data_IF_851811876141
#
_entry.id   IF_851811876141
#
_cell.length_a   1.000
_cell.length_b   1.000
_cell.length_c   1.000
_cell.angle_alpha   90.00
_cell.angle_beta   90.00
_cell.angle_gamma   90.00
#
_symmetry.space_group_name_H-M   'P 1'
#
loop_
_entity.id
_entity.type
_entity.pdbx_description
1 polymer ?
#
# COMPACT_ATOMS: atom_id res chain seq x y z
N UNK A 1 14.25 9.55 -48.14
CA UNK A 1 12.94 9.34 -47.88
C UNK A 1 12.52 8.37 -47.26
N UNK A 2 11.87 7.48 -46.46
CA UNK A 2 11.34 6.51 -46.10
C UNK A 2 9.90 6.48 -46.56
N UNK A 3 9.80 5.50 -47.42
CA UNK A 3 8.05 5.18 -48.15
C UNK A 3 7.33 4.89 -47.05
N UNK A 4 6.49 6.06 -47.43
CA UNK A 4 5.28 5.78 -46.12
C UNK A 4 4.39 4.68 -46.44
N UNK A 5 4.27 4.35 -47.90
CA UNK A 5 3.47 3.13 -48.37
C UNK A 5 4.19 1.95 -48.16
N UNK A 6 5.73 2.09 -48.32
CA UNK A 6 6.18 0.63 -47.58
C UNK A 6 6.00 0.48 -46.00
N UNK A 7 5.85 1.49 -45.13
CA UNK A 7 5.79 1.51 -43.76
C UNK A 7 4.13 1.00 -43.39
N UNK A 8 3.04 1.69 -44.36
CA UNK A 8 2.00 1.01 -44.14
C UNK A 8 1.76 -0.39 -44.30
N UNK A 9 1.99 -1.15 -45.69
CA UNK A 9 2.01 -2.39 -46.02
C UNK A 9 2.85 -3.16 -45.20
N UNK A 10 3.83 -2.91 -44.61
CA UNK A 10 4.70 -3.14 -43.56
C UNK A 10 3.75 -3.71 -41.84
N UNK A 11 2.75 -2.27 -41.51
CA UNK A 11 2.13 -3.12 -40.62
C UNK A 11 0.67 -3.22 -40.81
N UNK A 12 0.22 -3.21 -41.38
CA UNK A 12 -0.75 -4.59 -42.25
C UNK A 12 -0.73 -5.23 -42.34
N UNK A 13 0.55 -5.79 -42.94
CA UNK A 13 1.52 -7.60 -43.20
C UNK A 13 1.54 -7.78 -41.59
N UNK A 14 2.03 -6.86 -40.73
CA UNK A 14 2.37 -7.46 -39.14
C UNK A 14 0.79 -7.36 -38.62
N UNK A 15 -0.08 -7.00 -38.40
CA UNK A 15 -1.17 -6.99 -38.18
C UNK A 15 -2.21 -8.08 -38.59
N UNK A 16 -2.19 -8.38 -39.70
CA UNK A 16 -2.48 -9.91 -40.61
C UNK A 16 -2.36 -11.34 -39.84
N UNK A 17 -0.39 -10.79 -39.37
CA UNK A 17 -0.03 -11.99 -38.82
C UNK A 17 -0.22 -12.05 -37.73
N UNK A 18 -0.39 -10.90 -36.78
CA UNK A 18 -0.73 -10.97 -35.60
C UNK A 18 -2.04 -11.60 -34.92
N UNK A 19 -3.02 -12.03 -35.91
CA UNK A 19 -4.67 -12.48 -36.35
C UNK A 19 -4.11 -13.63 -36.02
N UNK A 20 -3.26 -14.63 -36.36
CA UNK A 20 -3.10 -16.43 -36.72
C UNK A 20 -1.82 -16.30 -35.93
N UNK A 21 -1.37 -15.24 -34.92
CA UNK A 21 -0.47 -15.56 -34.00
C UNK A 21 -0.70 -15.72 -32.57
N UNK A 22 -0.56 -16.19 -31.67
CA UNK A 22 -0.64 -16.63 -30.07
C UNK A 22 0.11 -15.99 -29.83
N UNK A 23 0.11 -15.29 -28.42
CA UNK A 23 1.27 -14.59 -27.66
C UNK A 23 0.94 -15.06 -25.83
N UNK A 24 1.93 -15.15 -25.71
CA UNK A 24 2.23 -15.23 -24.11
C UNK A 24 1.82 -13.81 -23.15
N UNK A 25 1.06 -13.60 -22.35
CA UNK A 25 0.82 -12.59 -21.42
C UNK A 25 0.74 -12.77 -19.87
N UNK A 26 0.57 -11.58 -19.01
CA UNK A 26 0.09 -11.85 -18.00
C UNK A 26 -1.29 -11.11 -17.99
N UNK A 27 -2.37 -11.60 -17.22
CA UNK A 27 -3.53 -10.87 -17.26
C UNK A 27 -4.12 -10.74 -15.70
N UNK A 28 -3.89 -9.85 -14.70
CA UNK A 28 -4.81 -9.20 -13.70
C UNK A 28 -6.03 -9.27 -14.01
N UNK A 29 -6.86 -9.89 -12.94
CA UNK A 29 -8.31 -9.81 -12.97
C UNK A 29 -9.11 -8.68 -13.45
N UNK A 30 -9.98 -8.82 -14.46
CA UNK A 30 -10.38 -7.32 -15.40
C UNK A 30 -9.52 -6.47 -15.91
N UNK A 31 -8.34 -7.04 -16.41
CA UNK A 31 -7.75 -6.54 -16.70
C UNK A 31 -7.30 -6.26 -18.36
N UNK A 32 -6.64 -5.68 -18.77
CA UNK A 32 -6.39 -6.11 -20.78
C UNK A 32 -5.22 -7.04 -21.02
N UNK A 33 -4.63 -7.27 -22.08
CA UNK A 33 -3.48 -8.26 -22.21
C UNK A 33 -2.81 -7.16 -23.57
N UNK A 34 -1.60 -7.52 -23.57
CA UNK A 34 -0.85 -6.46 -24.61
C UNK A 34 0.32 -7.38 -24.99
N UNK A 35 0.55 -7.42 -26.66
CA UNK A 35 1.72 -7.51 -27.23
C UNK A 35 2.12 -6.72 -28.30
N UNK A 36 3.06 -7.01 -28.81
CA UNK A 36 4.02 -5.58 -29.75
C UNK A 36 4.22 -6.29 -31.06
N UNK A 37 3.71 -5.45 -32.23
CA UNK A 37 3.85 -6.36 -33.15
C UNK A 37 4.45 -4.72 -33.97
N UNK A 38 5.75 -4.97 -35.06
CA UNK A 38 5.76 -3.92 -35.80
C UNK A 38 6.08 -2.76 -34.99
N UNK A 39 6.73 -2.94 -33.48
CA UNK A 39 6.87 -2.04 -32.76
C UNK A 39 5.48 -1.17 -32.27
N UNK A 40 4.41 -1.43 -32.40
CA UNK A 40 3.08 -0.95 -31.81
C UNK A 40 2.79 -1.71 -31.26
N UNK A 41 2.01 -1.29 -29.41
CA UNK A 41 1.52 -1.92 -28.82
C UNK A 41 -0.11 -2.30 -28.62
N UNK A 42 -0.44 -3.29 -29.20
CA UNK A 42 -1.90 -3.77 -29.33
C UNK A 42 -1.98 -4.23 -27.64
N UNK A 43 -3.55 -3.82 -27.73
CA UNK A 43 -3.94 -4.28 -26.76
C UNK A 43 -5.27 -4.69 -26.80
N UNK A 44 -5.73 -5.86 -26.16
CA UNK A 44 -6.83 -6.87 -26.09
C UNK A 44 -7.57 -6.96 -24.76
N UNK A 45 -8.93 -6.88 -24.77
CA UNK A 45 -9.78 -7.70 -23.82
C UNK A 45 -9.82 -8.77 -23.69
N UNK A 46 -8.88 -9.42 -22.47
CA UNK A 46 -9.39 -10.99 -22.84
C UNK A 46 -10.69 -12.00 -22.44
N UNK A 47 -10.81 -12.68 -23.24
CA UNK A 47 -11.68 -13.51 -23.07
C UNK A 47 -11.57 -15.16 -22.67
N UNK A 48 -11.94 -15.54 -21.52
CA UNK A 48 -12.51 -14.84 -20.56
C UNK A 48 -12.13 -13.58 -19.83
N UNK A 49 -13.66 -12.90 -19.72
CA UNK A 49 -12.80 -11.86 -18.90
C UNK A 49 -12.11 -11.44 -17.79
N UNK A 50 -12.58 -12.35 -16.72
CA UNK A 50 -12.10 -12.84 -15.75
C UNK A 50 -11.07 -13.54 -15.36
N UNK A 51 -10.14 -13.98 -16.31
CA UNK A 51 -9.17 -14.81 -16.08
C UNK A 51 -8.34 -14.03 -15.32
N UNK A 52 -7.26 -14.94 -14.46
CA UNK A 52 -6.50 -14.21 -13.76
C UNK A 52 -5.12 -15.29 -13.85
N UNK A 53 -3.64 -14.46 -14.31
CA UNK A 53 -2.84 -15.56 -14.57
C UNK A 53 -1.84 -15.25 -15.85
N UNK A 54 -1.16 -16.17 -15.99
CA UNK A 54 -0.76 -16.02 -16.96
C UNK A 54 -1.28 -16.93 -18.37
N UNK A 55 -1.29 -16.23 -19.55
CA UNK A 55 -1.96 -17.21 -20.56
C UNK A 55 -1.35 -17.10 -21.99
N UNK A 56 -2.09 -17.98 -22.85
CA UNK A 56 -1.49 -17.60 -24.33
C UNK A 56 -3.09 -17.69 -24.92
N UNK A 57 -2.73 -16.22 -25.64
CA UNK A 57 -3.72 -15.99 -26.13
C UNK A 57 -3.73 -15.74 -27.43
N UNK A 58 -4.53 -15.57 -28.43
CA UNK A 58 -5.01 -15.26 -29.72
C UNK A 58 -6.04 -14.28 -30.04
N UNK A 59 -5.44 -13.11 -30.96
CA UNK A 59 -6.11 -11.83 -31.31
C UNK A 59 -7.36 -12.86 -32.01
N UNK A 60 -8.65 -12.45 -31.37
CA UNK A 60 -10.27 -13.35 -32.46
C UNK A 60 -10.86 -12.14 -33.07
N UNK A 61 -10.88 -10.37 -32.90
CA UNK A 61 -11.50 -9.51 -33.35
C UNK A 61 -10.13 -8.13 -33.25
N UNK A 62 -10.25 -7.22 -33.64
CA UNK A 62 -9.78 -5.56 -33.39
C UNK A 62 -9.33 -5.31 -32.17
N UNK A 63 -9.87 -5.74 -31.00
CA UNK A 63 -9.56 -5.45 -29.58
C UNK A 63 -10.05 -6.80 -28.45
N UNK A 64 -9.91 -7.78 -28.60
CA UNK A 64 -10.58 -8.79 -28.33
C UNK A 64 -9.23 -9.85 -28.05
N UNK A 65 -8.73 -10.40 -27.63
CA UNK A 65 -8.15 -12.09 -27.41
C UNK A 65 -8.78 -12.93 -26.65
N UNK A 66 -8.92 -14.42 -27.52
CA UNK A 66 -9.54 -15.33 -26.41
C UNK A 66 -7.96 -16.32 -25.74
N UNK A 67 -8.48 -16.44 -24.79
CA UNK A 67 -7.57 -17.57 -23.85
C UNK A 67 -7.48 -18.94 -24.77
N UNK A 68 -6.33 -19.34 -25.06
CA UNK A 68 -6.26 -20.77 -25.74
C UNK A 68 -5.82 -21.56 -24.45
N UNK A 69 -5.10 -21.29 -23.73
CA UNK A 69 -4.69 -22.08 -22.89
C UNK A 69 -3.87 -21.08 -21.82
N UNK A 70 -4.12 -21.67 -20.37
CA UNK A 70 -2.94 -21.48 -19.25
C UNK A 70 -1.43 -21.71 -19.29
N UNK A 71 -0.81 -20.30 -19.29
CA UNK A 71 1.12 -21.05 -19.78
C UNK A 71 1.55 -21.87 -18.51
N UNK A 72 2.41 -22.42 -19.00
CA UNK A 72 2.99 -23.31 -18.24
C UNK A 72 4.36 -22.78 -17.07
N UNK A 73 4.88 -23.41 -16.58
CA UNK A 73 5.43 -22.08 -15.26
C UNK A 73 6.87 -22.25 -16.19
N UNK A 74 7.59 -23.37 -17.05
CA UNK A 74 8.55 -23.16 -17.95
C UNK A 74 8.88 -22.23 -19.11
N UNK A 75 7.55 -21.77 -19.63
CA UNK A 75 6.99 -20.74 -20.07
C UNK A 75 7.16 -19.26 -19.16
N UNK A 76 6.61 -19.51 -18.78
CA UNK A 76 6.49 -17.97 -17.60
C UNK A 76 7.77 -17.78 -17.24
N UNK A 77 8.53 -18.17 -17.02
CA UNK A 77 9.63 -18.27 -16.24
C UNK A 77 10.84 -17.68 -17.72
N UNK A 78 10.73 -18.48 -18.63
CA UNK A 78 11.38 -18.12 -20.05
C UNK A 78 11.20 -16.34 -20.52
N UNK A 79 9.87 -16.14 -20.12
CA UNK A 79 9.60 -14.92 -20.63
C UNK A 79 9.81 -13.76 -19.28
N UNK A 80 9.63 -14.35 -18.09
CA UNK A 80 10.03 -13.54 -16.73
C UNK A 80 11.83 -13.39 -16.91
N UNK A 81 12.28 -14.01 -17.30
CA UNK A 81 13.87 -13.34 -17.35
C UNK A 81 14.28 -12.51 -17.95
N UNK A 82 13.44 -12.56 -19.26
CA UNK A 82 13.79 -11.23 -20.25
C UNK A 82 13.77 -9.28 -19.45
N UNK A 83 13.03 -9.30 -18.22
CA UNK A 83 12.93 -8.55 -17.64
C UNK A 83 13.88 -8.59 -16.01
N UNK A 84 14.82 -7.38 -15.63
CA UNK A 84 15.36 -7.57 -14.64
C UNK A 84 14.50 -7.70 -12.89
N UNK A 85 15.22 -8.62 -12.52
CA UNK A 85 14.91 -9.07 -11.58
C UNK A 85 15.23 -8.00 -9.94
N UNK A 86 14.36 -8.18 -9.58
CA UNK A 86 13.98 -6.61 -7.92
C UNK A 86 13.72 -7.83 -6.89
N UNK A 87 13.99 -7.62 -5.85
CA UNK A 87 13.94 -8.07 -4.26
C UNK A 87 12.67 -7.13 -3.77
N UNK A 88 11.97 -7.90 -3.23
CA UNK A 88 11.19 -7.57 -2.60
C UNK A 88 10.50 -8.06 -1.24
N UNK A 89 10.01 -7.11 -0.31
CA UNK A 89 8.79 -8.35 0.60
C UNK A 89 7.28 -7.57 1.21
N UNK A 90 6.46 -8.45 0.47
CA UNK A 90 5.11 -8.48 0.39
C UNK A 90 4.88 -7.50 2.29
N UNK A 91 3.87 -6.80 1.53
CA UNK A 91 3.10 -6.07 2.93
C UNK A 91 1.94 -6.15 3.27
N UNK A 92 0.91 -6.41 2.60
CA UNK A 92 -0.29 -6.75 2.56
C UNK A 92 -1.00 -6.97 1.31
N UNK A 93 -2.11 -7.79 0.93
CA UNK A 93 -2.70 -7.98 -0.16
C UNK A 93 -3.77 -7.21 -0.50
N UNK A 94 -3.69 -6.60 -1.60
CA UNK A 94 -4.44 -5.57 -2.05
C UNK A 94 -5.69 -6.20 -3.00
N UNK A 95 -5.80 -6.48 -3.72
CA UNK A 95 -6.74 -7.64 -4.31
C UNK A 95 -6.67 -8.60 -5.54
N UNK A 96 -7.07 -9.73 -4.76
CA UNK A 96 -6.97 -11.22 -5.77
C UNK A 96 -5.62 -11.85 -5.51
N UNK A 97 -4.93 -11.98 -6.93
CA UNK A 97 -3.37 -11.94 -6.54
C UNK A 97 -2.33 -10.63 -6.45
N UNK A 98 -2.82 -9.74 -6.31
CA UNK A 98 -2.09 -8.57 -6.17
C UNK A 98 -1.83 -8.04 -4.82
N UNK A 99 -0.55 -7.50 -4.46
CA UNK A 99 0.07 -7.53 -3.28
C UNK A 99 0.83 -6.21 -3.28
N UNK A 100 0.98 -5.57 -2.19
CA UNK A 100 1.87 -4.01 -2.39
C UNK A 100 3.07 -4.92 -1.62
N UNK A 101 4.37 -4.44 -1.56
CA UNK A 101 5.11 -4.81 -1.55
C UNK A 101 6.52 -3.62 -1.62
N UNK A 102 7.29 -3.58 -0.63
CA UNK A 102 8.68 -2.77 -0.48
C UNK A 102 9.67 -3.12 -0.70
N UNK A 103 10.60 -2.12 -1.46
CA UNK A 103 12.13 -2.75 -1.75
C UNK A 103 12.79 -3.62 -0.61
N UNK A 104 13.37 -4.53 -0.91
CA UNK A 104 14.39 -5.33 0.72
C UNK A 104 15.82 -4.27 0.78
N UNK A 105 16.27 -3.47 -0.54
CA UNK A 105 17.29 -2.44 -0.40
C UNK A 105 16.46 -1.25 -1.02
N UNK A 106 16.72 -0.07 -0.47
CA UNK A 106 16.24 1.22 -1.36
C UNK A 106 17.56 1.57 -1.88
N UNK A 107 18.58 0.95 -1.54
CA UNK A 107 19.95 1.76 -2.33
C UNK A 107 19.78 0.94 -3.86
N UNK A 108 19.49 0.08 -3.99
CA UNK A 108 19.53 -1.20 -5.11
C UNK A 108 18.33 -0.70 -6.09
N UNK A 109 17.40 -0.30 -5.37
CA UNK A 109 16.44 0.24 -5.81
C UNK A 109 16.38 2.15 -6.58
N UNK A 110 16.77 2.46 -6.00
CA UNK A 110 17.64 3.93 -6.57
C UNK A 110 18.21 3.59 -7.36
N UNK A 111 19.35 2.69 -7.54
CA UNK A 111 20.42 3.17 -8.96
C UNK A 111 19.64 1.71 -9.58
N UNK A 112 18.93 1.03 -9.38
CA UNK A 112 18.87 0.63 -10.82
C UNK A 112 17.24 0.94 -11.49
N UNK A 113 16.29 1.80 -10.75
CA UNK A 113 15.20 1.96 -11.30
C UNK A 113 14.69 3.63 -11.09
N UNK A 114 15.92 4.38 -10.17
CA UNK A 114 15.62 5.96 -9.75
C UNK A 114 14.57 6.21 -9.00
N UNK A 115 13.73 5.55 -8.29
CA UNK A 115 12.75 5.33 -7.64
C UNK A 115 12.46 4.68 -6.58
N UNK A 116 12.14 5.21 -5.25
CA UNK A 116 11.96 4.40 -4.00
C UNK A 116 10.34 4.49 -3.58
N UNK A 117 9.70 3.72 -3.80
CA UNK A 117 8.38 3.79 -3.40
C UNK A 117 7.82 2.42 -2.65
N UNK A 118 6.65 2.47 -1.93
CA UNK A 118 6.15 1.19 -2.40
C UNK A 118 5.33 0.86 -3.95
N UNK A 119 5.80 -0.56 -4.32
CA UNK A 119 5.07 -0.96 -5.47
C UNK A 119 4.01 -2.50 -5.60
N UNK A 120 2.97 -2.42 -6.60
CA UNK A 120 2.42 -3.38 -6.34
C UNK A 120 2.93 -4.72 -7.30
N UNK A 121 2.92 -5.93 -6.64
CA UNK A 121 3.78 -6.98 -7.32
C UNK A 121 1.76 -7.67 -7.78
N UNK A 122 2.07 -8.29 -9.02
CA UNK A 122 0.93 -9.34 -9.67
C UNK A 122 1.13 -10.31 -9.73
N UNK A 123 0.25 -11.20 -9.88
CA UNK A 123 0.32 -12.56 -9.82
C UNK A 123 1.05 -13.12 -8.46
N UNK A 124 1.13 -13.11 -7.30
CA UNK A 124 1.57 -13.13 -6.39
C UNK A 124 1.02 -14.91 -5.91
N UNK A 125 1.52 -15.99 -6.15
CA UNK A 125 0.67 -17.64 -5.82
C UNK A 125 1.36 -17.49 -4.31
N UNK A 126 0.26 -17.90 -3.79
CA UNK A 126 0.28 -18.51 -2.03
C UNK A 126 1.59 -17.81 -1.26
N UNK A 127 1.77 -16.01 -1.45
CA UNK A 127 2.28 -14.83 -0.78
C UNK A 127 1.71 -14.98 0.61
N UNK A 128 2.57 -14.71 1.27
CA UNK A 128 2.41 -14.18 3.11
C UNK A 128 2.97 -13.22 3.50
N UNK A 129 2.47 -12.13 4.25
CA UNK A 129 3.17 -11.08 4.72
C UNK A 129 4.42 -11.32 5.20
N UNK A 130 5.40 -10.13 4.75
CA UNK A 130 6.44 -10.41 5.17
C UNK A 130 7.72 -10.82 4.53
N UNK A 131 7.16 -11.43 3.85
CA UNK A 131 7.84 -12.73 3.23
C UNK A 131 8.77 -12.01 1.78
N UNK A 132 9.25 -12.50 1.65
CA UNK A 132 10.53 -11.87 0.42
C UNK A 132 10.63 -12.56 -0.27
N UNK A 133 10.28 -12.01 -1.62
CA UNK A 133 9.99 -12.13 -3.18
C UNK A 133 11.15 -11.94 -4.25
N UNK A 134 11.31 -12.93 -5.47
CA UNK A 134 11.50 -12.13 -6.33
C UNK A 134 10.68 -11.79 -7.48
N UNK A 135 10.53 -10.74 -7.64
CA UNK A 135 9.60 -9.94 -8.50
C UNK A 135 10.16 -9.65 -9.95
N UNK A 136 9.92 -9.47 -11.24
CA UNK A 136 10.35 -8.80 -12.26
C UNK A 136 9.80 -7.87 -13.03
N UNK A 137 10.44 -6.59 -13.23
CA UNK A 137 10.07 -5.52 -13.70
C UNK A 137 9.91 -5.14 -14.98
N UNK A 138 8.65 -5.05 -15.87
CA UNK A 138 9.14 -4.34 -17.18
C UNK A 138 8.55 -3.01 -17.10
N UNK A 139 9.16 -2.20 -16.10
CA UNK A 139 9.17 -0.50 -16.59
C UNK A 139 8.07 0.02 -15.98
N UNK A 140 6.71 -0.77 -15.79
CA UNK A 140 5.35 -0.24 -15.58
C UNK A 140 4.64 -1.15 -14.23
N UNK A 141 4.97 -2.13 -14.16
CA UNK A 141 4.11 -3.34 -13.66
C UNK A 141 5.56 -4.23 -13.19
N UNK A 142 4.91 -4.85 -11.68
CA UNK A 142 5.87 -5.84 -11.13
C UNK A 142 5.39 -7.21 -10.67
N UNK A 143 5.45 -8.17 -11.85
CA UNK A 143 5.14 -9.35 -11.59
C UNK A 143 6.20 -10.72 -10.38
N UNK A 144 5.01 -11.13 -9.95
CA UNK A 144 6.32 -11.86 -9.24
C UNK A 144 6.71 -13.25 -9.68
N UNK A 145 7.94 -13.84 -9.62
CA UNK A 145 8.29 -15.28 -10.09
C UNK A 145 8.44 -15.97 -8.95
N UNK A 146 9.12 -15.85 -7.49
CA UNK A 146 8.80 -16.73 -6.75
C UNK A 146 9.06 -16.27 -5.64
N UNK A 147 8.94 -16.90 -4.31
CA UNK A 147 9.30 -16.75 -3.00
C UNK A 147 11.24 -16.76 -3.05
N UNK A 148 11.71 -16.08 -2.24
CA UNK A 148 13.03 -15.75 -2.18
C UNK A 148 13.34 -16.61 -1.22
N UNK A 149 14.10 -17.96 -1.46
CA UNK A 149 14.33 -19.12 -0.47
C UNK A 149 15.74 -18.63 -0.07
N UNK A 150 16.36 -17.70 -0.42
CA UNK A 150 17.74 -17.26 0.89
C UNK A 150 17.71 -16.73 1.44
N UNK A 151 16.14 -16.01 1.76
CA UNK A 151 15.98 -14.95 2.77
C UNK A 151 15.87 -15.95 4.04
N UNK A 152 16.23 -15.42 5.60
CA UNK A 152 16.20 -15.79 6.64
C UNK A 152 14.64 -15.65 6.89
N UNK A 153 14.02 -16.75 6.94
CA UNK A 153 12.35 -17.18 7.46
C UNK A 153 12.32 -16.39 8.96
N UNK A 154 13.13 -16.46 9.98
CA UNK A 154 13.29 -15.83 11.19
C UNK A 154 12.32 -14.47 11.19
N UNK A 155 13.16 -13.85 9.83
CA UNK A 155 12.45 -12.07 10.01
C UNK A 155 11.01 -12.08 9.70
N UNK A 156 10.33 -13.07 8.81
CA UNK A 156 9.19 -12.84 8.33
C UNK A 156 8.02 -13.45 9.54
N UNK A 157 9.08 -14.31 10.03
CA UNK A 157 8.16 -15.37 10.93
C UNK A 157 8.04 -14.05 12.74
N UNK A 158 9.30 -13.31 12.82
CA UNK A 158 9.13 -12.34 13.91
C UNK A 158 8.29 -11.17 13.63
N UNK A 159 8.56 -10.80 12.05
CA UNK A 159 7.24 -9.57 11.82
C UNK A 159 5.94 -9.84 12.13
N UNK A 160 5.39 -11.34 11.28
CA UNK A 160 4.38 -11.59 11.60
C UNK A 160 3.57 -11.79 12.77
N UNK A 161 4.41 -12.05 13.55
CA UNK A 161 4.37 -12.41 15.13
C UNK A 161 3.85 -11.07 15.64
N UNK A 162 4.93 -9.99 16.03
CA UNK A 162 4.64 -8.78 16.61
C UNK A 162 3.44 -8.22 15.76
N UNK A 163 2.67 -8.44 14.41
CA UNK A 163 2.34 -7.94 13.58
C UNK A 163 0.48 -7.77 14.43
N UNK A 164 0.63 -9.67 14.77
CA UNK A 164 -0.70 -10.43 15.25
C UNK A 164 -0.78 -9.97 16.81
N UNK A 165 0.15 -9.60 17.88
CA UNK A 165 0.21 -9.09 18.38
C UNK A 165 0.02 -7.51 18.91
N UNK A 166 -0.32 -7.12 17.60
CA UNK A 166 -0.33 -5.57 17.24
C UNK A 166 0.70 -4.54 18.26
N UNK A 167 1.81 -5.13 17.98
CA UNK A 167 2.93 -4.46 18.70
C UNK A 167 3.55 -3.41 17.89
N UNK A 168 3.58 -1.91 18.92
CA UNK A 168 3.76 -0.53 18.26
C UNK A 168 5.60 -0.76 17.35
N UNK A 169 5.60 0.36 17.11
CA UNK A 169 6.98 0.36 16.19
C UNK A 169 8.31 0.78 17.39
N UNK A 170 7.72 1.54 17.83
CA UNK A 170 8.82 1.41 19.09
C UNK A 170 9.20 0.53 19.50
N UNK A 171 8.76 -1.06 19.98
CA UNK A 171 8.71 -2.35 20.58
C UNK A 171 9.55 -2.77 19.56
N UNK A 172 9.13 -2.46 18.11
CA UNK A 172 9.80 -3.34 17.12
C UNK A 172 11.48 -3.61 17.03
N UNK A 173 12.21 -4.16 17.90
CA UNK A 173 13.60 -4.60 17.80
C UNK A 173 14.00 -6.00 18.00
N UNK A 174 14.96 -5.98 17.09
CA UNK A 174 15.22 -7.21 16.99
C UNK A 174 16.33 -7.29 16.13
N UNK A 175 17.42 -8.65 16.47
CA UNK A 175 18.44 -8.27 15.46
C UNK A 175 18.34 -8.56 13.83
N UNK A 176 19.54 -8.09 13.26
CA UNK A 176 18.52 -8.05 11.66
C UNK A 176 17.61 -6.92 10.93
N UNK A 177 16.75 -6.34 12.03
CA UNK A 177 15.91 -5.19 11.56
C UNK A 177 16.61 -4.18 10.84
N UNK A 178 15.67 -4.08 9.11
CA UNK A 178 16.44 -3.08 8.70
C UNK A 178 15.42 -1.60 8.69
N UNK A 179 15.57 -0.55 8.30
CA UNK A 179 14.64 0.56 7.89
C UNK A 179 13.83 0.33 7.00
N UNK A 180 13.98 -0.07 6.14
CA UNK A 180 13.25 -0.65 4.88
C UNK A 180 11.93 -1.89 5.50
N UNK A 181 12.22 -2.88 6.47
CA UNK A 181 11.60 -3.41 7.52
C UNK A 181 10.88 -2.52 7.91
N UNK A 182 11.34 -1.57 8.79
CA UNK A 182 10.00 -0.73 9.47
C UNK A 182 9.34 0.02 8.68
N UNK A 183 10.05 0.43 7.39
CA UNK A 183 8.76 1.18 6.48
C UNK A 183 7.58 0.14 6.19
N UNK A 184 8.21 -1.31 6.18
CA UNK A 184 7.35 -1.82 5.47
C UNK A 184 6.24 -2.63 6.53
N UNK A 185 6.85 -2.61 8.17
CA UNK A 185 5.64 -3.18 9.04
C UNK A 185 4.76 -2.04 9.37
N UNK A 186 5.41 -0.50 8.92
CA UNK A 186 4.28 0.63 9.18
C UNK A 186 3.17 0.34 7.86
N UNK A 187 3.47 -0.02 6.94
CA UNK A 187 2.78 0.00 5.44
C UNK A 187 1.81 -1.06 5.58
N UNK A 188 2.29 -2.48 6.53
CA UNK A 188 1.35 -3.00 6.74
C UNK A 188 0.58 -2.55 8.00
N UNK A 189 0.49 -2.30 9.07
CA UNK A 189 -0.76 -2.19 10.25
C UNK A 189 -0.87 -0.63 9.54
N UNK A 190 -0.94 0.17 8.51
CA UNK A 190 -1.77 1.26 7.96
C UNK A 190 -3.41 0.70 7.68
N UNK A 191 -3.32 -0.83 7.21
CA UNK A 191 -4.65 -1.36 6.96
C UNK A 191 -5.29 -2.30 8.19
N UNK A 192 -5.12 -2.38 8.99
CA UNK A 192 -5.53 -2.74 10.44
C UNK A 192 -6.44 -1.66 11.35
N UNK A 193 -7.56 -2.16 11.15
CA UNK A 193 -8.47 -1.42 12.02
C UNK A 193 -8.22 -1.74 13.43
N UNK A 194 -8.09 -0.77 14.14
CA UNK A 194 -7.53 -0.76 15.89
C UNK A 194 -5.84 -0.18 15.76
N UNK A 195 -4.81 -0.04 14.29
CA UNK A 195 -3.49 -0.27 14.53
C UNK A 195 -3.12 1.26 14.47
N UNK A 196 -4.24 2.01 13.53
CA UNK A 196 -3.91 3.72 13.78
C UNK A 196 -4.66 4.56 14.13
N UNK A 197 -5.97 3.79 15.25
CA UNK A 197 -6.43 4.65 15.96
C UNK A 197 -6.07 5.19 16.91
N UNK A 198 -4.91 4.94 17.64
CA UNK A 198 -4.29 5.97 18.42
C UNK A 198 -3.16 7.10 17.57
N UNK A 199 -2.71 6.91 17.06
CA UNK A 199 -2.71 7.50 16.13
C UNK A 199 -3.36 9.12 15.31
N UNK A 200 -4.16 8.56 14.72
CA UNK A 200 -5.76 9.31 14.31
C UNK A 200 -6.29 9.79 15.57
N UNK A 201 -6.69 9.46 16.72
CA UNK A 201 -7.00 9.55 17.64
C UNK A 201 -5.99 10.86 18.57
N UNK A 202 -4.93 10.88 18.82
CA UNK A 202 -3.81 12.12 18.40
C UNK A 202 -3.81 13.13 17.79
N UNK A 203 -3.97 12.84 16.56
CA UNK A 203 -3.63 13.94 15.97
C UNK A 203 -5.58 14.98 15.76
N UNK A 204 -5.96 13.97 15.80
CA UNK A 204 -7.35 14.45 15.96
C UNK A 204 -7.74 15.42 16.93
N UNK A 205 -7.29 14.98 18.41
CA UNK A 205 -6.92 15.58 19.58
C UNK A 205 -5.95 17.03 19.35
N UNK A 206 -4.48 17.29 18.75
CA UNK A 206 -3.89 17.73 18.99
C UNK A 206 -4.27 19.19 17.71
N UNK A 207 -5.36 18.51 16.93
CA UNK A 207 -5.81 19.37 15.87
C UNK A 207 -6.91 20.33 17.06
N UNK A 208 -7.51 19.61 17.06
CA UNK A 208 -9.01 20.52 18.38
C UNK A 208 -8.17 21.33 19.37
N UNK A 209 -7.07 21.16 19.82
CA UNK A 209 -6.60 21.43 20.83
C UNK A 209 -5.96 23.34 20.11
N UNK A 210 -4.55 22.84 19.25
CA UNK A 210 -4.35 23.83 18.09
C UNK A 210 -5.04 25.33 18.03
N UNK A 211 -6.78 24.66 17.47
CA UNK A 211 -7.38 25.33 16.72
C UNK A 211 -7.85 26.32 18.07
N UNK A 212 -7.78 26.04 19.30
CA UNK A 212 -8.36 26.28 20.25
C UNK A 212 -6.73 27.47 20.91
N UNK A 213 -5.80 26.84 20.37
CA UNK A 213 -4.59 28.12 21.04
C UNK A 213 -3.95 26.86 22.29
N UNK A 214 -4.13 25.87 22.60
CA UNK A 214 -3.95 24.68 23.09
C UNK A 214 -2.73 23.93 22.48
N UNK A 215 -1.72 23.08 23.32
CA UNK A 215 -0.82 21.93 23.15
C UNK A 215 -1.24 20.33 23.50
N UNK A 216 -1.08 19.62 22.99
CA UNK A 216 -1.29 18.04 23.37
C UNK A 216 -0.25 17.62 23.91
N UNK A 217 -0.26 17.20 25.64
CA UNK A 217 0.88 16.77 26.04
C UNK A 217 0.66 15.29 25.83
N UNK A 218 -0.93 14.43 26.24
CA UNK A 218 -0.80 13.39 26.46
C UNK A 218 -2.19 12.72 26.47
N UNK A 219 -2.15 11.85 25.68
CA UNK A 219 -3.75 11.39 26.05
C UNK A 219 -3.77 9.48 26.47
N UNK A 220 -5.27 9.34 27.18
CA UNK A 220 -5.49 7.98 27.64
C UNK A 220 -6.94 7.51 27.21
N UNK A 221 -6.65 6.70 26.58
CA UNK A 221 -7.97 5.90 26.19
C UNK A 221 -8.96 5.30 27.33
N UNK A 222 -9.98 5.66 27.67
CA UNK A 222 -11.20 5.36 28.80
C UNK A 222 -12.43 4.50 28.18
N UNK A 223 -12.31 4.01 27.24
CA UNK A 223 -13.39 3.73 26.24
C UNK A 223 -14.18 4.34 25.55
N UNK A 224 -15.16 4.45 26.42
CA UNK A 224 -16.05 5.77 25.60
C UNK A 224 -15.76 7.57 25.58
N UNK A 225 -14.60 7.96 26.06
CA UNK A 225 -14.07 8.96 26.43
C UNK A 225 -12.56 8.83 26.73
N UNK A 226 -11.95 9.64 25.94
CA UNK A 226 -10.41 9.95 26.45
C UNK A 226 -10.02 11.00 27.90
N UNK A 227 -9.04 10.95 28.43
CA UNK A 227 -8.09 11.60 29.41
C UNK A 227 -7.54 12.73 28.55
N UNK A 228 -7.54 13.79 28.32
CA UNK A 228 -6.46 14.38 27.69
C UNK A 228 -5.80 15.64 28.45
N UNK A 229 -4.32 14.97 28.71
CA UNK A 229 -3.62 16.23 28.97
C UNK A 229 -3.39 17.17 28.04
N UNK A 230 -3.14 18.82 28.38
CA UNK A 230 -2.90 20.00 27.59
C UNK A 230 -2.71 20.93 28.41
N UNK A 231 -2.09 21.78 27.71
CA UNK A 231 -1.71 23.43 27.99
C UNK A 231 -1.63 24.10 27.29
N UNK A 232 -2.25 25.40 27.61
CA UNK A 232 -2.97 26.80 27.29
C UNK A 232 -1.12 27.22 26.74
N UNK A 233 -1.25 28.55 25.56
CA UNK A 233 -0.29 29.52 24.98
C UNK A 233 0.63 29.63 26.54
N UNK A 234 0.15 29.88 27.57
CA UNK A 234 0.70 30.69 28.76
C UNK A 234 1.45 29.39 29.74
N UNK A 235 1.32 27.96 28.99
CA UNK A 235 1.86 26.88 29.78
C UNK A 235 1.24 26.16 30.62
N UNK A 236 -0.12 26.62 30.84
CA UNK A 236 -0.75 26.22 32.25
C UNK A 236 -1.38 24.91 31.83
N UNK A 237 -1.26 23.79 32.57
CA UNK A 237 -1.44 23.05 32.70
C UNK A 237 -3.33 21.93 32.80
N UNK A 238 -3.94 21.14 31.91
CA UNK A 238 -4.73 20.40 32.09
C UNK A 238 -5.04 19.21 31.82
N UNK A 239 -6.10 18.69 32.49
CA UNK A 239 -6.41 17.33 32.43
C UNK A 239 -8.15 17.32 32.07
N UNK A 240 -8.35 16.81 30.81
CA UNK A 240 -9.70 16.68 30.52
C UNK A 240 -10.30 15.92 30.25
N UNK A 241 -11.67 15.09 30.13
CA UNK A 241 -12.74 13.92 29.84
C UNK A 241 -13.04 14.30 28.52
N UNK A 242 -12.69 13.80 27.40
CA UNK A 242 -12.81 14.07 26.34
C UNK A 242 -13.99 12.94 25.51
N UNK A 243 -15.16 13.22 25.06
CA UNK A 243 -16.05 12.17 24.32
C UNK A 243 -15.51 11.88 22.82
N UNK A 244 -15.29 10.79 22.80
CA UNK A 244 -14.92 10.08 21.07
C UNK A 244 -15.49 10.46 20.09
N UNK A 245 -16.93 10.99 20.30
CA UNK A 245 -17.68 10.74 19.18
C UNK A 245 -17.59 12.10 18.16
N UNK A 246 -17.60 13.35 19.24
CA UNK A 246 -17.85 14.87 18.48
C UNK A 246 -16.58 15.88 19.57
N UNK A 247 -15.87 14.87 20.34
CA UNK A 247 -14.52 16.24 21.31
C UNK A 247 -15.76 16.91 22.45
N UNK A 248 -16.47 16.60 22.53
CA UNK A 248 -17.44 17.10 23.92
C UNK A 248 -16.63 17.03 24.92
N UNK A 249 -17.03 17.72 26.03
CA UNK A 249 -15.99 17.93 27.29
C UNK A 249 -16.79 17.23 28.18
N UNK A 250 -17.13 16.24 28.67
CA UNK A 250 -17.67 14.99 29.60
C UNK A 250 -16.96 15.64 30.77
N UNK A 251 -15.84 16.30 31.30
CA UNK A 251 -15.29 16.82 32.38
C UNK A 251 -14.03 17.69 31.96
N UNK A 252 -14.33 19.02 32.38
CA UNK A 252 -13.31 20.06 32.42
C UNK A 252 -12.01 19.51 33.57
N UNK A 253 -11.99 18.89 33.71
CA UNK A 253 -11.21 18.90 35.09
C UNK A 253 -11.16 19.96 36.22
N UNK A 254 -12.07 21.16 36.07
CA UNK A 254 -12.73 22.35 37.17
C UNK A 254 -13.84 21.91 37.18
N UNK A 255 -14.91 23.17 38.40
CA UNK A 255 -16.04 23.16 38.29
C UNK A 255 -16.44 24.00 36.98
N UNK A 256 -17.19 23.98 35.92
CA UNK A 256 -17.64 24.68 34.93
C UNK A 256 -19.04 25.27 35.73
N UNK A 257 -19.51 24.95 36.94
CA UNK A 257 -20.77 24.65 37.34
C UNK A 257 -22.11 23.64 36.91
N UNK A 258 -21.70 23.03 36.42
CA UNK A 258 -22.47 21.52 35.74
C UNK A 258 -22.48 21.92 34.48
N UNK A 259 -21.93 22.77 33.38
CA UNK A 259 -22.11 23.09 32.08
C UNK A 259 -20.66 22.82 31.49
N UNK A 260 -20.33 21.71 31.66
CA UNK A 260 -19.10 20.99 30.61
C UNK A 260 -19.54 20.74 29.43
N UNK A 261 -20.79 19.91 29.59
CA UNK A 261 -20.79 19.14 28.10
C UNK A 261 -21.29 20.66 27.27
N UNK A 262 -21.53 21.87 27.73
CA UNK A 262 -21.90 22.79 26.43
C UNK A 262 -20.72 23.14 25.80
N UNK A 263 -19.60 22.65 25.88
CA UNK A 263 -17.83 23.28 25.37
C UNK A 263 -17.59 21.71 24.45
N UNK A 264 -16.69 22.03 23.38
CA UNK A 264 -15.87 21.18 22.72
C UNK A 264 -14.56 21.56 23.08
N UNK A 265 -13.57 20.33 23.11
CA UNK A 265 -12.60 20.56 23.66
C UNK A 265 -11.74 21.74 22.80
N UNK A 266 -12.50 22.15 21.57
CA UNK A 266 -11.40 23.52 20.94
C UNK A 266 -12.33 24.99 21.61
N UNK A 267 -12.98 24.89 22.33
CA UNK A 267 -13.79 26.30 22.81
C UNK A 267 -13.60 26.21 24.29
N UNK A 268 -13.26 24.76 24.57
CA UNK A 268 -12.65 24.89 26.20
C UNK A 268 -11.54 25.62 26.64
N UNK A 269 -10.12 25.76 25.51
CA UNK A 269 -9.57 26.47 25.60
C UNK A 269 -9.53 28.09 25.65
N UNK A 270 -10.22 28.05 24.73
CA UNK A 270 -10.69 29.68 24.81
C UNK A 270 -11.29 30.59 26.42
N UNK A 271 -11.94 29.37 26.69
CA UNK A 271 -12.92 29.27 28.13
C UNK A 271 -11.70 29.75 29.36
N UNK A 272 -10.72 28.73 29.46
CA UNK A 272 -10.04 28.67 30.60
C UNK A 272 -8.50 29.82 30.12
N UNK A 273 -7.99 30.47 28.74
CA UNK A 273 -7.23 31.56 28.97
C UNK A 273 -8.40 32.77 29.46
N UNK A 274 -9.84 33.16 29.61
CA UNK A 274 -10.72 34.34 29.33
C UNK A 274 -10.77 33.98 31.26
N UNK A 275 -10.36 33.17 31.75
CA UNK A 275 -10.63 33.41 33.26
C UNK A 275 -9.35 34.13 34.15
N UNK A 276 -9.05 35.23 33.92
CA UNK A 276 -9.05 36.12 34.66
C UNK A 276 -9.63 36.10 36.47
N UNK A 277 -8.35 36.39 37.18
CA UNK A 277 -9.16 35.83 38.62
C UNK A 277 -10.88 37.38 39.27
#
# INVERSE_FOLDING_TARGET
MTDIRKLLNQIASAEAQLQSTQFLASCVKGGRVRTRAAGMVYTFTPKPRQFEGWGIFQPTGQQTATLMEGADLPQVAAYLQQFPTIRLRLAYRLQHQSWLAYPVSEADMRQRFKTVKPVAVHLVTEGVAFEQILARWNGNSCWFEEVDRRADPTIAETLQSNLKQLAPMEELQFKGMTPEMRTLYELATQQIEGFAQPQRDEKRLQQALKLGGGELHQFQDRGDYWTVDWATLDGVRHTSAIAKEDLTVVSSGICLSGRDRDFDLQSLVGVMEHREW
#
